data_IF_136171264115
#
_entry.id   IF_136171264115
#
_cell.length_a   1.000
_cell.length_b   1.000
_cell.length_c   1.000
_cell.angle_alpha   90.00
_cell.angle_beta   90.00
_cell.angle_gamma   90.00
#
_symmetry.space_group_name_H-M   'P 1'
#
loop_
_entity.id
_entity.type
_entity.pdbx_description
1 polymer ?
#
# COMPACT_ATOMS: atom_id res chain seq x y z
N UNK A 1 0.40 19.32 5.04
CA UNK A 1 0.26 17.98 6.17
C UNK A 1 0.84 16.88 5.39
N UNK A 2 1.79 15.93 5.83
CA UNK A 2 1.98 14.70 5.47
C UNK A 2 1.10 14.05 5.86
N UNK A 3 0.15 13.39 5.06
CA UNK A 3 -0.92 12.12 5.55
C UNK A 3 0.25 10.95 5.87
N UNK A 4 -0.76 10.43 6.31
CA UNK A 4 0.02 8.92 6.75
C UNK A 4 -0.60 7.56 6.85
N UNK A 5 -0.20 6.26 6.41
CA UNK A 5 -1.27 5.36 6.29
C UNK A 5 -0.67 4.20 7.43
N UNK A 6 -1.77 3.84 8.76
CA UNK A 6 -1.07 2.40 9.10
C UNK A 6 -1.38 1.48 8.30
N UNK A 7 -0.42 0.70 8.26
CA UNK A 7 -0.44 -0.78 7.34
C UNK A 7 0.34 -1.91 8.15
N UNK A 8 -0.51 -2.93 8.30
CA UNK A 8 -0.05 -3.88 8.57
C UNK A 8 0.96 -4.88 7.80
N UNK A 9 2.22 -4.89 8.19
CA UNK A 9 2.76 -5.90 7.25
C UNK A 9 3.18 -7.53 8.10
N UNK A 10 3.93 -8.16 7.45
CA UNK A 10 4.52 -9.64 7.93
C UNK A 10 5.36 -9.14 9.57
N UNK A 11 6.27 -7.95 9.32
CA UNK A 11 7.24 -7.60 10.30
C UNK A 11 6.24 -6.97 11.57
N UNK A 12 5.20 -6.42 11.17
CA UNK A 12 3.82 -6.23 12.15
C UNK A 12 3.50 -4.37 11.90
N UNK A 13 3.25 -3.41 12.57
CA UNK A 13 2.14 -2.74 11.96
C UNK A 13 3.61 -1.61 11.74
N UNK A 14 3.20 -0.94 10.69
CA UNK A 14 4.19 0.11 9.75
C UNK A 14 3.50 1.55 9.78
N UNK A 15 3.75 2.79 9.95
CA UNK A 15 3.33 3.59 9.35
C UNK A 15 4.29 4.10 7.95
N UNK A 16 3.49 4.58 7.13
CA UNK A 16 3.94 4.88 5.81
C UNK A 16 3.72 6.59 5.17
N UNK A 17 4.77 7.37 5.17
CA UNK A 17 4.24 8.51 4.81
C UNK A 17 3.30 8.19 3.18
N UNK A 18 2.36 8.80 2.85
CA UNK A 18 1.77 9.36 1.60
C UNK A 18 2.79 10.02 0.46
N UNK A 19 2.71 11.12 0.75
CA UNK A 19 4.39 11.41 0.35
C UNK A 19 5.51 10.80 -0.37
N UNK A 20 5.42 9.65 0.74
CA UNK A 20 7.29 9.04 -0.16
C UNK A 20 6.31 7.91 -1.16
N UNK A 21 5.38 7.58 -1.16
CA UNK A 21 4.75 6.45 -1.45
C UNK A 21 4.82 6.78 -3.36
N UNK A 22 5.52 6.21 -4.41
CA UNK A 22 5.61 6.51 -6.13
C UNK A 22 5.16 5.35 -6.86
N UNK A 23 4.42 4.11 -6.30
CA UNK A 23 3.84 3.42 -7.12
C UNK A 23 2.72 1.95 -5.66
N UNK A 24 1.86 1.59 -5.86
CA UNK A 24 1.30 0.49 -5.34
C UNK A 24 0.88 -0.29 -6.68
N UNK A 25 0.97 -1.71 -5.78
CA UNK A 25 0.35 -3.27 -6.67
C UNK A 25 -0.60 -4.23 -5.70
N UNK A 26 -2.02 -4.15 -6.40
CA UNK A 26 -2.49 -5.58 -6.31
C UNK A 26 -2.30 -6.82 -5.97
N UNK A 27 -1.98 -7.39 -5.36
CA UNK A 27 -1.52 -8.98 -5.58
C UNK A 27 -2.58 -9.73 -5.52
N UNK A 28 -3.67 -10.14 -6.53
CA UNK A 28 -4.76 -11.25 -5.94
C UNK A 28 -3.96 -12.51 -5.86
N UNK A 29 -3.77 -13.13 -4.60
CA UNK A 29 -3.70 -14.54 -4.54
C UNK A 29 -4.24 -15.63 -5.59
N UNK A 30 -3.68 -16.51 -5.82
CA UNK A 30 -4.27 -17.60 -6.59
C UNK A 30 -5.10 -18.54 -5.91
N UNK A 31 -6.03 -19.45 -5.64
CA UNK A 31 -6.69 -20.30 -4.79
C UNK A 31 -6.22 -20.59 -3.60
N UNK A 32 -6.54 -19.88 -2.63
CA UNK A 32 -6.47 -20.18 -1.09
C UNK A 32 -5.18 -19.32 -1.08
N UNK A 33 -4.45 -18.22 -1.70
CA UNK A 33 -3.73 -17.11 -1.07
C UNK A 33 -4.22 -15.86 -0.84
N UNK A 34 -3.80 -15.53 0.24
CA UNK A 34 -4.24 -13.95 1.01
C UNK A 34 -3.78 -12.64 0.13
N UNK A 35 -5.05 -11.89 -0.52
CA UNK A 35 -4.44 -10.83 -1.47
C UNK A 35 -3.58 -9.93 -0.48
N UNK A 36 -2.35 -9.78 -1.09
CA UNK A 36 -1.80 -8.47 -0.52
C UNK A 36 -1.29 -7.22 -1.27
N UNK A 37 -1.19 -6.23 -0.67
CA UNK A 37 -0.90 -4.73 -1.53
C UNK A 37 0.51 -4.66 -1.46
N UNK A 38 1.44 -4.43 -2.43
CA UNK A 38 2.78 -4.09 -2.67
C UNK A 38 2.90 -2.47 -2.87
N UNK A 39 3.69 -1.91 -1.75
CA UNK A 39 3.45 -0.26 -2.02
C UNK A 39 5.19 0.01 -1.90
N UNK A 40 5.53 1.07 -2.64
CA UNK A 40 6.64 0.86 -3.26
C UNK A 40 7.02 2.83 -3.19
N UNK A 41 8.35 3.15 -2.32
CA UNK A 41 8.59 4.45 -2.11
C UNK A 41 9.84 4.82 -2.60
N UNK A 42 9.74 6.56 -2.96
CA UNK A 42 10.76 6.49 -3.93
C UNK A 42 12.19 6.93 -2.87
N UNK A 43 12.19 6.32 -1.61
CA UNK A 43 13.42 5.65 -1.06
C UNK A 43 13.75 4.12 -1.63
N UNK A 44 13.00 3.36 -2.48
CA UNK A 44 13.81 2.02 -2.91
C UNK A 44 13.25 1.41 -1.52
N UNK A 45 11.94 1.39 -1.01
CA UNK A 45 11.71 0.46 0.62
C UNK A 45 10.21 0.11 -0.14
N UNK A 46 10.49 -1.08 -0.15
CA UNK A 46 8.96 -1.63 -0.34
C UNK A 46 8.38 -2.33 1.11
N UNK A 47 7.23 -2.54 1.00
CA UNK A 47 6.17 -2.59 2.20
C UNK A 47 5.26 -3.51 1.18
N UNK A 48 5.23 -5.05 2.09
CA UNK A 48 4.01 -6.04 1.48
C UNK A 48 3.21 -5.67 2.77
N UNK A 49 1.61 -5.64 2.43
CA UNK A 49 0.77 -5.11 3.42
C UNK A 49 -0.10 -6.43 3.27
N UNK A 50 0.04 -7.12 4.51
CA UNK A 50 -0.94 -8.50 4.60
C UNK A 50 -2.20 -8.85 5.17
N UNK A 51 -3.00 -7.26 5.18
CA UNK A 51 -4.22 -6.82 6.25
C UNK A 51 -4.93 -5.93 5.51
N UNK A 52 -5.92 -5.61 5.26
CA UNK A 52 -7.02 -4.29 4.74
C UNK A 52 -6.25 -4.01 3.53
N UNK A 53 -5.59 -4.45 2.50
CA UNK A 53 -5.27 -4.34 1.35
C UNK A 53 -5.92 -3.15 0.40
N UNK A 54 -7.34 -4.00 0.69
CA UNK A 54 -8.54 -3.23 -0.48
C UNK A 54 -9.11 -2.09 -0.35
N UNK A 55 -8.86 -1.44 1.91
CA UNK A 55 -9.30 -0.45 2.08
C UNK A 55 -7.82 0.87 1.58
N UNK A 56 -6.41 -0.16 2.19
CA UNK A 56 -5.35 1.04 1.89
C UNK A 56 -5.71 1.24 0.41
N UNK A 57 -5.64 0.59 -0.78
CA UNK A 57 -5.97 0.35 -2.00
C UNK A 57 -6.53 2.04 -2.50
N UNK A 58 -8.14 1.72 -1.88
CA UNK A 58 -9.38 2.68 -2.50
C UNK A 58 -8.62 3.94 -1.43
N UNK A 59 -7.69 4.27 -0.49
CA UNK A 59 -7.25 5.39 0.36
C UNK A 59 -6.09 6.18 -0.64
N UNK A 60 -5.17 5.05 -1.48
CA UNK A 60 -3.97 5.79 -2.49
C UNK A 60 -5.07 6.06 -4.05
N UNK A 61 -6.16 5.33 -4.01
CA UNK A 61 -6.80 5.33 -5.51
C UNK A 61 -7.43 6.66 -5.44
N UNK A 62 -7.87 7.10 -3.94
CA UNK A 62 -8.81 8.39 -3.91
C UNK A 62 -7.25 9.43 -3.83
N UNK A 63 -6.10 9.23 -3.38
CA UNK A 63 -5.36 10.33 -3.50
C UNK A 63 -4.77 10.42 -4.42
N UNK A 64 -4.14 9.61 -5.04
CA UNK A 64 -3.58 9.38 -6.73
C UNK A 64 -4.48 9.98 -7.96
N UNK A 65 -4.57 11.49 -8.25
CA UNK A 65 -5.31 11.92 -9.23
C UNK A 65 -4.78 10.78 -10.62
N UNK A 66 -5.48 10.43 -11.38
CA UNK A 66 -5.20 9.62 -12.67
C UNK A 66 -5.79 11.11 -13.59
N UNK A 67 -3.90 11.20 -14.27
CA UNK A 67 -4.56 11.99 -15.00
C UNK A 67 -4.41 11.01 -16.84
N UNK A 68 -5.99 11.62 -17.39
CA UNK A 68 -6.40 10.87 -18.22
C UNK A 68 -5.31 11.70 -19.67
#
# INVERSE_FOLDING_TARGET
MTKWINAMTEIGMTRIRMDAICAYQSIKGEDGESESLLIYTADNTLFEIIENSEEIAGILDSNFEFQD
#
